data_IF_429741084546
#
_entry.id   IF_429741084546
#
_cell.length_a   1.000
_cell.length_b   1.000
_cell.length_c   1.000
_cell.angle_alpha   90.00
_cell.angle_beta   90.00
_cell.angle_gamma   90.00
#
_symmetry.space_group_name_H-M   'P 1'
#
loop_
_entity.id
_entity.type
_entity.pdbx_description
1 polymer ?
#
# COMPACT_ATOMS: atom_id res chain seq x y z
N UNK A 1 1.88 25.59 -18.95
CA UNK A 1 2.37 24.73 -19.30
C UNK A 1 2.06 23.24 -18.46
N UNK A 2 1.73 22.39 -18.96
CA UNK A 2 1.65 21.32 -18.69
C UNK A 2 2.83 20.64 -18.07
N UNK A 3 2.92 20.41 -17.00
CA UNK A 3 3.94 20.20 -16.37
C UNK A 3 4.21 18.74 -17.23
N UNK A 4 3.21 17.69 -17.04
CA UNK A 4 3.61 16.21 -17.66
C UNK A 4 3.88 16.43 -19.32
N UNK A 5 3.66 17.30 -19.88
CA UNK A 5 4.27 17.73 -21.46
C UNK A 5 6.06 17.48 -21.25
N UNK A 6 6.52 17.92 -20.14
CA UNK A 6 8.03 18.22 -19.59
C UNK A 6 8.31 17.01 -19.20
N UNK A 7 7.15 16.09 -18.58
CA UNK A 7 8.13 14.34 -17.83
C UNK A 7 7.55 13.57 -19.15
N UNK A 8 7.00 13.76 -20.26
CA UNK A 8 6.98 13.18 -21.19
C UNK A 8 8.37 12.47 -21.96
N UNK A 9 8.50 11.44 -22.02
CA UNK A 9 9.50 11.03 -22.56
C UNK A 9 9.35 9.62 -23.57
N UNK A 10 9.93 9.08 -24.62
CA UNK A 10 10.10 8.52 -25.77
C UNK A 10 10.54 6.99 -25.22
N UNK A 11 9.80 6.39 -24.48
CA UNK A 11 10.06 4.81 -23.68
C UNK A 11 9.99 4.00 -25.12
N UNK A 12 10.87 2.95 -24.42
CA UNK A 12 11.12 1.54 -25.18
C UNK A 12 10.19 0.89 -25.51
N UNK A 13 10.13 -0.18 -26.41
CA UNK A 13 8.97 -1.34 -26.64
C UNK A 13 9.06 -2.04 -25.37
N UNK A 14 8.24 -3.09 -25.46
CA UNK A 14 7.97 -4.12 -23.99
C UNK A 14 7.98 -5.42 -24.28
N UNK A 15 7.84 -5.95 -25.21
CA UNK A 15 7.24 -6.95 -26.40
C UNK A 15 8.18 -8.42 -25.69
N UNK A 16 9.17 -7.81 -25.00
CA UNK A 16 9.94 -9.23 -24.75
C UNK A 16 9.56 -9.48 -23.29
N UNK A 17 8.68 -8.47 -22.19
CA UNK A 17 8.32 -8.20 -20.76
C UNK A 17 6.51 -8.70 -20.73
N UNK A 18 5.81 -8.54 -21.96
CA UNK A 18 4.67 -8.35 -21.97
C UNK A 18 4.60 -9.87 -21.26
N UNK A 19 5.07 -11.10 -21.80
CA UNK A 19 4.17 -12.35 -21.63
C UNK A 19 4.80 -12.80 -19.82
N UNK A 20 5.59 -12.33 -19.62
CA UNK A 20 6.27 -12.30 -18.21
C UNK A 20 5.36 -11.59 -16.90
N UNK A 21 4.18 -11.02 -17.46
CA UNK A 21 3.18 -10.38 -17.00
C UNK A 21 2.15 -11.80 -16.73
N UNK A 22 1.30 -11.78 -15.80
CA UNK A 22 0.18 -12.07 -15.56
C UNK A 22 -1.47 -10.96 -16.28
N UNK A 23 -2.34 -11.91 -16.99
CA UNK A 23 -2.79 -10.75 -16.85
C UNK A 23 -3.73 -10.05 -15.82
N UNK A 24 -4.45 -8.90 -16.06
CA UNK A 24 -4.99 -7.95 -15.20
C UNK A 24 -5.98 -7.12 -15.69
N UNK A 25 -7.23 -7.35 -14.94
CA UNK A 25 -8.33 -5.95 -15.85
C UNK A 25 -7.70 -4.65 -15.35
N UNK A 26 -6.91 -3.98 -14.44
CA UNK A 26 -6.78 -2.59 -13.74
C UNK A 26 -7.69 -2.32 -13.40
N UNK A 27 -8.99 -3.20 -13.19
CA UNK A 27 -10.14 -1.91 -12.47
C UNK A 27 -9.73 -1.91 -11.19
N UNK A 28 -10.31 -0.45 -10.91
CA UNK A 28 -10.07 0.35 -9.40
C UNK A 28 -10.64 -0.43 -8.12
N UNK A 29 -9.98 -0.72 -7.39
CA UNK A 29 -10.32 -1.29 -6.15
C UNK A 29 -10.00 0.08 -5.02
N UNK A 30 -10.71 -0.23 -3.90
CA UNK A 30 -10.90 0.42 -2.88
C UNK A 30 -9.95 0.02 -1.98
N UNK A 31 -8.51 1.03 -1.61
CA UNK A 31 -7.51 0.92 -0.49
C UNK A 31 -7.57 1.41 0.61
N UNK A 32 -8.71 2.51 0.96
CA UNK A 32 -9.42 2.93 1.74
C UNK A 32 -8.67 4.37 1.68
N UNK A 33 -9.22 5.26 2.68
CA UNK A 33 -8.43 7.07 2.77
C UNK A 33 -7.06 7.16 3.18
N UNK A 34 -6.48 7.59 3.04
CA UNK A 34 -4.63 7.39 3.31
C UNK A 34 -4.24 8.97 3.30
N UNK A 35 -3.60 9.30 4.81
CA UNK A 35 -2.73 10.03 4.90
C UNK A 35 -1.30 9.85 4.54
N UNK A 36 -0.23 10.42 4.30
CA UNK A 36 1.25 10.22 4.36
C UNK A 36 2.04 9.18 4.90
N UNK A 37 1.87 8.97 6.55
CA UNK A 37 2.21 7.53 6.84
C UNK A 37 1.33 6.34 6.58
N UNK A 38 0.24 6.49 5.73
CA UNK A 38 -0.77 5.39 5.22
C UNK A 38 0.37 5.33 4.07
N UNK A 39 1.05 6.12 2.99
CA UNK A 39 1.82 6.04 2.05
C UNK A 39 2.69 4.84 1.88
N UNK A 40 3.07 4.68 2.77
CA UNK A 40 4.54 3.42 2.96
C UNK A 40 3.91 2.34 3.50
N UNK A 41 3.07 2.42 4.42
CA UNK A 41 2.47 1.18 4.78
C UNK A 41 1.50 0.92 3.65
N UNK A 42 0.70 1.38 2.25
CA UNK A 42 -0.07 1.21 1.35
C UNK A 42 1.18 0.32 0.34
N UNK A 43 2.42 1.07 0.00
CA UNK A 43 3.44 0.41 -0.85
C UNK A 43 3.47 -0.49 -0.35
N UNK A 44 3.68 -1.11 1.17
CA UNK A 44 4.36 -2.38 1.64
C UNK A 44 3.34 -3.49 1.38
N UNK A 45 2.02 -3.13 1.77
CA UNK A 45 0.57 -3.99 1.67
C UNK A 45 0.64 -4.06 -0.36
N UNK A 46 0.76 -3.10 -1.48
CA UNK A 46 0.25 -3.45 -2.72
C UNK A 46 1.95 -4.74 -3.19
N UNK A 47 2.86 -4.40 -2.55
CA UNK A 47 4.08 -5.38 -2.61
C UNK A 47 4.28 -6.54 -2.07
N UNK A 48 3.46 -6.74 -0.54
CA UNK A 48 2.85 -8.29 -0.09
C UNK A 48 2.02 -8.48 -0.97
N UNK A 49 0.98 -7.79 -1.57
CA UNK A 49 -0.30 -8.82 -2.65
C UNK A 49 0.25 -8.92 -3.45
N UNK A 50 0.99 -8.26 -4.09
CA UNK A 50 1.68 -8.16 -6.03
C UNK A 50 2.80 -8.47 -6.40
N UNK A 51 3.98 -8.79 -5.33
CA UNK A 51 5.03 -8.96 -5.74
C UNK A 51 5.25 -10.27 -6.80
N UNK A 52 4.24 -11.37 -6.78
CA UNK A 52 4.41 -12.41 -7.35
C UNK A 52 3.98 -12.40 -9.46
N UNK A 53 3.65 -10.77 -8.96
CA UNK A 53 3.36 -10.75 -10.67
C UNK A 53 5.02 -10.27 -11.45
N UNK A 54 5.71 -10.12 -10.34
CA UNK A 54 7.32 -9.77 -11.26
C UNK A 54 8.26 -10.71 -11.41
N UNK A 55 7.92 -11.93 -10.81
CA UNK A 55 8.88 -13.12 -10.60
C UNK A 55 9.67 -14.13 -11.81
N UNK A 56 9.06 -13.57 -13.26
CA UNK A 56 9.62 -14.23 -14.30
C UNK A 56 10.39 -12.81 -14.86
N UNK A 57 9.51 -11.26 -14.59
CA UNK A 57 10.72 -10.31 -14.77
C UNK A 57 12.09 -10.09 -14.31
N UNK A 58 11.90 -10.68 -12.79
CA UNK A 58 12.93 -10.36 -11.54
C UNK A 58 14.14 -11.36 -12.30
N UNK A 59 13.92 -12.57 -12.67
CA UNK A 59 15.02 -14.10 -13.13
C UNK A 59 15.48 -12.84 -14.54
N UNK A 60 14.76 -11.93 -15.12
CA UNK A 60 15.62 -12.00 -16.35
C UNK A 60 16.17 -10.62 -15.69
N UNK A 61 16.15 -9.43 -14.86
CA UNK A 61 16.74 -8.72 -14.76
C UNK A 61 17.84 -9.00 -13.70
N UNK A 62 17.52 -9.52 -13.19
CA UNK A 62 18.74 -10.01 -11.26
C UNK A 62 20.18 -10.20 -12.62
N UNK A 63 21.30 -9.76 -11.95
CA UNK A 63 22.55 -9.81 -12.66
C UNK A 63 23.54 -9.97 -11.43
N UNK A 64 24.87 -10.54 -11.95
CA UNK A 64 26.09 -11.12 -11.47
C UNK A 64 26.41 -9.86 -9.90
N UNK A 65 26.15 -9.03 -9.93
CA UNK A 65 26.77 -7.87 -9.10
C UNK A 65 25.51 -7.31 -8.79
N UNK A 66 25.31 -6.99 -7.54
CA UNK A 66 24.07 -6.06 -6.77
C UNK A 66 23.79 -4.74 -7.47
N UNK A 67 24.79 -4.11 -7.85
CA UNK A 67 25.20 -2.97 -8.81
C UNK A 67 24.47 -2.85 -10.03
N UNK A 68 25.13 -3.66 -10.77
CA UNK A 68 24.11 -4.13 -12.07
C UNK A 68 22.68 -4.56 -11.97
N UNK A 69 22.45 -5.21 -11.14
CA UNK A 69 21.10 -5.46 -10.85
C UNK A 69 20.33 -4.23 -10.12
N UNK A 70 20.70 -3.44 -9.41
CA UNK A 70 19.79 -2.17 -9.20
C UNK A 70 19.90 -1.41 -10.56
N UNK A 71 21.12 -1.10 -11.41
CA UNK A 71 21.24 -0.41 -12.51
C UNK A 71 20.38 -1.26 -13.77
N UNK A 72 19.91 -2.22 -13.89
CA UNK A 72 19.08 -2.84 -14.84
C UNK A 72 17.77 -2.77 -14.17
N UNK A 73 17.49 -2.78 -12.86
CA UNK A 73 16.18 -2.52 -12.78
C UNK A 73 15.77 -1.19 -12.52
N UNK A 74 16.79 -0.32 -12.87
CA UNK A 74 16.48 1.45 -12.71
C UNK A 74 16.29 1.25 -14.17
N UNK A 75 17.08 1.16 -15.02
CA UNK A 75 17.20 1.26 -16.73
C UNK A 75 15.78 0.88 -16.89
N UNK A 76 14.71 -0.73 -16.13
CA UNK A 76 14.11 -1.21 -16.78
C UNK A 76 12.50 -0.37 -16.62
N UNK A 77 12.97 0.22 -15.50
CA UNK A 77 11.74 1.36 -15.03
C UNK A 77 11.67 2.49 -15.78
N UNK A 78 12.96 2.91 -15.93
CA UNK A 78 13.30 4.46 -16.36
C UNK A 78 12.77 4.26 -18.01
N UNK A 79 13.04 3.11 -18.79
CA UNK A 79 13.03 3.45 -20.45
C UNK A 79 11.56 2.57 -20.75
N UNK A 80 10.82 1.80 -19.69
CA UNK A 80 9.90 0.96 -20.45
C UNK A 80 8.63 1.23 -20.04
N UNK A 81 8.49 2.18 -18.44
CA UNK A 81 7.03 2.87 -18.57
C UNK A 81 7.63 5.01 -17.79
N UNK A 82 6.37 4.99 -18.73
CA UNK A 82 6.20 6.54 -18.48
C UNK A 82 6.01 7.18 -17.09
N UNK A 83 6.47 8.10 -16.93
CA UNK A 83 6.26 9.05 -15.59
C UNK A 83 5.51 10.03 -15.70
N UNK A 84 4.36 10.14 -14.90
CA UNK A 84 3.38 10.67 -14.66
C UNK A 84 2.82 11.13 -13.30
N UNK A 85 3.06 12.49 -12.61
CA UNK A 85 2.74 12.95 -11.38
C UNK A 85 1.38 12.45 -11.39
N UNK A 86 1.23 12.22 -9.48
CA UNK A 86 -0.07 12.23 -9.64
C UNK A 86 -0.86 13.52 -9.60
N UNK A 87 -2.30 13.39 -9.76
CA UNK A 87 -3.55 14.57 -9.86
C UNK A 87 -4.05 14.42 -8.38
N UNK A 88 -5.36 14.73 -8.02
CA UNK A 88 -6.02 14.73 -6.89
C UNK A 88 -5.97 13.08 -6.49
N UNK A 89 -6.64 12.63 -7.85
CA UNK A 89 -6.21 11.28 -7.35
C UNK A 89 -4.89 10.23 -7.18
N UNK A 90 -5.01 9.59 -6.32
CA UNK A 90 -3.51 8.52 -5.86
C UNK A 90 -4.35 7.34 -6.81
N UNK A 91 -2.92 7.22 -7.27
CA UNK A 91 -3.37 5.33 -8.38
C UNK A 91 -2.29 4.41 -7.71
N UNK A 92 -2.12 3.60 -6.93
CA UNK A 92 -1.15 2.91 -6.55
C UNK A 92 -1.78 1.70 -7.68
N UNK A 93 -0.45 1.37 -8.71
CA UNK A 93 -0.83 0.25 -9.53
C UNK A 93 0.01 -1.02 -8.91
N UNK A 94 -0.72 -2.03 -9.27
CA UNK A 94 0.21 -3.02 -9.15
C UNK A 94 1.14 -3.45 -10.65
N UNK A 95 2.39 -4.59 -10.28
CA UNK A 95 3.27 -4.20 -11.61
C UNK A 95 2.23 -4.65 -12.60
N UNK A 96 1.91 -5.72 -12.67
CA UNK A 96 0.94 -5.71 -13.94
C UNK A 96 0.20 -5.37 -14.42
N UNK A 97 -0.28 -4.14 -13.74
CA UNK A 97 -1.20 -3.03 -14.26
C UNK A 97 -0.41 -2.20 -14.52
N UNK A 98 1.11 -1.91 -14.13
CA UNK A 98 1.90 -1.05 -14.11
C UNK A 98 2.29 -0.79 -15.91
N UNK A 99 2.63 -1.93 -16.00
CA UNK A 99 3.16 -2.53 -17.22
C UNK A 99 2.13 -2.62 -18.44
N UNK A 100 1.01 -2.98 -18.25
CA UNK A 100 0.04 -3.08 -19.07
C UNK A 100 -0.49 -1.71 -19.62
N UNK A 101 -0.69 -0.61 -18.87
CA UNK A 101 -0.44 1.01 -18.78
C UNK A 101 0.67 1.64 -18.87
N UNK A 102 1.93 1.45 -19.40
CA UNK A 102 3.06 1.89 -19.45
C UNK A 102 3.42 3.00 -19.51
N UNK A 103 2.23 2.83 -20.82
CA UNK A 103 2.27 4.55 -21.86
C UNK A 103 1.70 5.81 -21.13
N UNK A 104 0.58 5.19 -20.13
CA UNK A 104 -0.21 6.52 -19.98
C UNK A 104 0.39 7.09 -18.56
N UNK A 105 1.32 6.39 -18.40
CA UNK A 105 2.10 6.96 -16.82
C UNK A 105 1.71 6.65 -15.87
N UNK A 106 2.80 6.77 -14.72
CA UNK A 106 2.98 6.23 -13.23
C UNK A 106 3.31 7.43 -12.16
N UNK A 107 3.05 7.40 -11.18
CA UNK A 107 3.30 8.20 -10.14
C UNK A 107 4.96 7.60 -9.23
N UNK A 108 5.61 8.09 -8.64
CA UNK A 108 6.80 7.66 -7.36
C UNK A 108 6.15 6.37 -6.88
N UNK A 109 5.19 6.33 -6.44
CA UNK A 109 4.75 5.27 -5.53
C UNK A 109 4.37 4.06 -5.99
N UNK A 110 3.92 3.92 -7.21
CA UNK A 110 3.72 3.09 -8.37
C UNK A 110 5.19 2.61 -8.67
N UNK A 111 6.36 3.27 -8.80
CA UNK A 111 7.02 3.41 -9.33
C UNK A 111 8.28 2.39 -8.34
N UNK A 112 8.18 2.98 -6.69
CA UNK A 112 8.40 2.32 -5.39
C UNK A 112 7.73 0.68 -5.59
N UNK A 113 6.69 0.64 -5.90
CA UNK A 113 6.28 -1.04 -5.64
C UNK A 113 6.15 -1.60 -6.93
N UNK A 114 6.58 -1.43 -7.74
CA UNK A 114 7.24 -2.42 -9.10
C UNK A 114 8.66 -2.24 -8.84
N UNK A 115 9.47 -1.31 -8.27
CA UNK A 115 11.11 -1.38 -7.67
C UNK A 115 11.56 -2.61 -6.56
N UNK A 116 10.53 -2.74 -5.85
CA UNK A 116 10.37 -3.44 -4.61
C UNK A 116 9.84 -4.53 -4.83
N UNK A 117 8.77 -4.86 -5.67
CA UNK A 117 8.24 -6.54 -6.25
C UNK A 117 9.34 -7.04 -6.66
N UNK A 118 10.28 -6.27 -7.63
CA UNK A 118 11.42 -6.77 -7.96
C UNK A 118 12.15 -7.50 -7.00
N UNK A 119 12.74 -6.88 -6.56
CA UNK A 119 13.61 -7.02 -5.19
C UNK A 119 13.63 -7.88 -4.12
N UNK A 120 12.08 -8.07 -3.85
CA UNK A 120 11.29 -8.86 -3.16
C UNK A 120 11.93 -10.24 -3.75
N UNK A 121 11.44 -10.16 -5.01
CA UNK A 121 11.66 -11.54 -5.75
C UNK A 121 13.42 -12.20 -6.00
N UNK A 122 14.21 -11.13 -5.85
CA UNK A 122 15.74 -11.64 -6.10
C UNK A 122 16.06 -11.56 -4.70
N UNK A 123 14.89 -11.47 -3.40
CA UNK A 123 16.20 -11.84 -2.06
C UNK A 123 17.12 -10.65 -1.68
N UNK A 124 16.53 -9.54 -2.43
CA UNK A 124 17.58 -8.10 -1.72
C UNK A 124 16.99 -7.36 -0.78
N UNK A 125 17.49 -7.06 0.25
CA UNK A 125 17.39 -6.42 0.95
C UNK A 125 17.15 -4.64 0.75
N UNK A 126 16.19 -3.90 1.01
CA UNK A 126 15.89 -2.85 0.47
C UNK A 126 14.70 -2.21 1.20
N UNK A 127 14.85 -0.72 1.00
CA UNK A 127 14.23 0.37 1.68
C UNK A 127 13.17 1.53 0.98
N UNK A 128 12.16 1.48 1.40
CA UNK A 128 11.02 2.59 0.93
C UNK A 128 12.04 4.08 1.60
N UNK A 129 12.50 4.59 0.70
CA UNK A 129 12.93 6.13 1.33
C UNK A 129 11.75 7.16 0.55
N UNK A 130 11.16 8.01 2.01
CA UNK A 130 10.36 9.24 1.43
C UNK A 130 11.40 10.22 1.72
N UNK A 131 11.22 11.38 1.26
CA UNK A 131 11.94 12.92 1.20
C UNK A 131 10.86 14.16 0.90
N UNK A 132 11.50 14.73 1.97
CA UNK A 132 10.75 16.32 1.92
C UNK A 132 12.04 16.86 0.73
N UNK A 133 10.94 17.64 -0.33
CA UNK A 133 12.18 18.64 -1.47
C UNK A 133 11.80 20.24 -0.15
N UNK A 134 13.28 20.71 -0.75
CA UNK A 134 13.48 22.03 0.09
C UNK A 134 12.34 22.84 -1.04
N UNK A 135 11.90 22.79 -2.53
CA UNK A 135 11.70 23.96 -3.58
C UNK A 135 9.74 23.40 -3.47
N UNK A 136 9.45 22.44 -2.73
CA UNK A 136 8.28 21.55 -2.97
C UNK A 136 7.64 21.11 -1.94
N UNK A 137 6.45 22.13 -1.61
CA UNK A 137 5.58 21.10 -0.27
C UNK A 137 6.65 20.93 1.10
N UNK A 138 7.72 21.96 1.56
CA UNK A 138 9.15 21.05 2.23
C UNK A 138 8.43 20.89 3.38
N UNK A 139 7.47 21.04 4.05
CA UNK A 139 6.40 20.28 5.29
C UNK A 139 6.30 18.64 4.65
N UNK A 140 6.21 18.38 3.96
CA UNK A 140 5.24 17.23 3.42
C UNK A 140 6.55 15.82 2.88
N UNK A 141 6.31 14.84 2.92
CA UNK A 141 6.75 14.56 2.31
C UNK A 141 6.41 14.38 0.68
N UNK A 142 7.33 14.71 -0.62
CA UNK A 142 6.69 14.72 -1.58
C UNK A 142 7.51 14.33 -2.55
N UNK A 143 8.35 12.78 -2.29
CA UNK A 143 8.97 11.94 -3.10
C UNK A 143 9.34 10.94 -2.57
N UNK A 144 9.34 9.30 -3.39
CA UNK A 144 9.40 8.22 -2.76
C UNK A 144 10.07 7.50 -3.61
N UNK A 145 10.74 6.68 -3.32
CA UNK A 145 11.78 5.73 -3.97
C UNK A 145 12.42 4.56 -3.39
N UNK A 146 13.35 3.59 -3.69
CA UNK A 146 13.98 2.63 -3.41
C UNK A 146 15.29 3.14 -3.22
N UNK A 147 16.14 2.49 -1.87
CA UNK A 147 16.93 2.29 -1.50
C UNK A 147 17.83 0.96 -1.73
N UNK A 148 19.18 0.63 -1.84
CA UNK A 148 19.29 -0.86 -1.75
C UNK A 148 20.69 -0.79 -0.55
N UNK A 149 21.08 -0.87 0.45
CA UNK A 149 22.02 -1.14 1.43
C UNK A 149 23.06 -1.58 0.77
N UNK A 150 24.41 -1.35 0.37
CA UNK A 150 25.37 -2.36 -0.10
C UNK A 150 25.78 -3.18 0.51
N UNK A 151 25.74 -3.02 2.10
CA UNK A 151 25.81 -4.70 2.97
C UNK A 151 24.26 -5.02 3.31
N UNK A 152 24.39 -6.56 2.51
CA UNK A 152 22.91 -6.61 2.19
C UNK A 152 22.61 -7.59 3.87
N UNK A 153 23.88 -8.30 4.49
CA UNK A 153 23.85 -8.81 6.25
C UNK A 153 23.46 -7.86 7.03
N UNK A 154 24.05 -6.84 7.17
CA UNK A 154 23.89 -5.92 8.32
C UNK A 154 22.25 -4.92 7.41
N UNK A 155 21.79 -4.59 6.62
CA UNK A 155 21.28 -3.62 5.79
C UNK A 155 21.55 -2.43 5.98
N UNK A 156 22.92 -1.89 6.82
CA UNK A 156 23.21 -0.57 7.30
C UNK A 156 23.63 0.41 6.06
N UNK A 157 22.67 1.25 5.79
CA UNK A 157 22.50 2.13 4.61
C UNK A 157 23.46 3.11 5.03
N UNK A 158 24.22 3.60 6.12
CA UNK A 158 25.17 4.30 6.55
C UNK A 158 26.30 3.72 5.81
N UNK A 159 26.80 2.35 5.69
CA UNK A 159 27.96 1.64 4.64
C UNK A 159 27.65 1.98 3.38
N UNK A 160 26.34 3.04 2.99
CA UNK A 160 26.36 2.86 1.47
C UNK A 160 25.27 2.51 1.21
N UNK A 161 24.67 2.98 -0.20
CA UNK A 161 23.38 2.48 -0.83
C UNK A 161 23.39 2.86 -2.27
N UNK A 162 22.83 2.04 -3.01
CA UNK A 162 22.46 1.87 -4.36
C UNK A 162 20.78 3.31 -4.39
N UNK A 163 20.69 3.45 -5.38
CA UNK A 163 19.32 4.15 -5.49
C UNK A 163 18.85 3.04 -6.70
N UNK A 164 17.22 3.53 -6.82
CA UNK A 164 16.32 3.02 -7.81
C UNK A 164 15.14 3.81 -7.70
N UNK A 165 15.54 4.79 -8.81
CA UNK A 165 14.48 6.26 -8.95
C UNK A 165 14.17 6.05 -10.44
N UNK A 166 12.66 5.06 -10.80
CA UNK A 166 12.69 5.50 -12.20
C UNK A 166 11.77 7.04 -12.76
N UNK A 167 11.55 7.81 -11.98
CA UNK A 167 10.91 9.30 -12.15
C UNK A 167 11.95 10.11 -12.71
N UNK A 168 13.46 9.83 -12.39
CA UNK A 168 14.11 10.79 -13.57
C UNK A 168 14.98 9.99 -14.25
N UNK A 169 15.97 10.80 -15.10
CA UNK A 169 17.13 10.29 -16.32
C UNK A 169 18.35 9.75 -15.81
N UNK A 170 18.63 10.53 -14.47
CA UNK A 170 19.60 10.39 -14.04
C UNK A 170 19.06 9.62 -12.41
N UNK A 171 19.83 8.83 -12.11
CA UNK A 171 19.60 7.58 -11.04
C UNK A 171 20.77 8.24 -9.65
N UNK A 172 20.38 9.17 -9.31
CA UNK A 172 20.96 9.84 -8.18
C UNK A 172 19.63 10.22 -7.30
N UNK A 173 20.02 10.43 -6.02
CA UNK A 173 19.70 11.17 -4.89
C UNK A 173 19.63 12.49 -5.11
N UNK A 174 18.05 12.39 -5.53
CA UNK A 174 17.19 13.76 -5.08
C UNK A 174 17.46 14.52 -3.70
N UNK A 175 17.83 16.21 -4.15
CA UNK A 175 18.19 17.06 -3.33
C UNK A 175 16.86 16.78 -2.02
N UNK A 176 17.04 16.88 -0.62
CA UNK A 176 16.32 16.55 -0.09
C UNK A 176 16.72 17.46 1.22
N UNK A 177 15.77 17.88 1.67
CA UNK A 177 15.67 18.02 3.64
C UNK A 177 15.86 17.46 4.70
N UNK A 178 15.37 16.23 4.39
CA UNK A 178 14.59 15.30 5.21
C UNK A 178 14.45 13.88 4.73
N UNK A 179 15.28 12.79 5.02
CA UNK A 179 14.72 11.56 4.79
C UNK A 179 14.35 10.78 5.75
N UNK A 180 13.10 9.51 5.47
CA UNK A 180 12.60 8.87 6.76
C UNK A 180 12.75 7.03 5.29
N UNK A 181 13.55 6.18 5.88
CA UNK A 181 13.27 5.07 5.80
C UNK A 181 12.88 3.74 6.24
N UNK A 182 12.07 2.90 5.31
CA UNK A 182 11.10 1.97 5.69
C UNK A 182 11.70 0.92 4.78
N UNK A 183 12.15 -0.59 5.97
CA UNK A 183 12.36 -1.14 5.41
C UNK A 183 11.66 -2.21 5.40
N UNK A 184 11.38 -2.73 3.79
CA UNK A 184 10.61 -3.84 3.18
C UNK A 184 10.61 -5.40 3.35
N UNK A 185 10.24 -5.28 5.11
CA UNK A 185 10.40 -6.87 5.23
C UNK A 185 9.44 -7.45 5.05
N UNK A 186 9.37 -8.79 4.48
CA UNK A 186 8.03 -9.62 3.71
C UNK A 186 7.63 -10.81 5.36
N UNK A 187 6.51 -10.91 5.49
CA UNK A 187 6.06 -11.41 6.59
C UNK A 187 6.36 -12.73 6.79
N UNK A 188 7.32 -13.05 7.94
CA UNK A 188 7.56 -14.30 8.09
C UNK A 188 6.38 -15.51 8.90
N UNK A 189 6.13 -16.44 8.58
CA UNK A 189 5.06 -16.94 9.23
C UNK A 189 5.92 -18.06 9.82
N UNK A 190 5.80 -18.39 11.01
CA UNK A 190 6.29 -19.99 11.51
C UNK A 190 5.40 -20.50 11.56
N UNK A 191 5.14 -22.04 10.56
CA UNK A 191 4.06 -23.04 10.69
C UNK A 191 4.65 -24.58 11.43
N UNK A 192 4.44 -23.87 12.69
CA UNK A 192 4.50 -24.66 13.69
C UNK A 192 2.93 -25.35 14.40
N UNK A 193 2.37 -25.10 13.31
CA UNK A 193 0.47 -25.52 14.36
C UNK A 193 0.64 -27.19 14.02
N UNK A 194 0.05 -27.64 15.27
CA UNK A 194 0.13 -29.47 15.25
C UNK A 194 -1.16 -29.72 13.80
N UNK A 195 -0.83 -30.46 13.39
CA UNK A 195 -1.84 -31.51 12.86
C UNK A 195 -2.93 -31.79 13.61
N UNK A 196 -4.03 -30.26 13.54
CA UNK A 196 -5.22 -31.58 13.99
C UNK A 196 -6.14 -32.38 13.42
N UNK A 197 -6.32 -33.62 13.77
CA UNK A 197 -7.16 -34.30 13.39
C UNK A 197 -8.53 -33.73 13.49
N UNK A 198 -8.86 -32.96 12.18
CA UNK A 198 -10.27 -32.55 12.71
C UNK A 198 -11.04 -33.46 11.85
N UNK A 199 -11.23 -34.53 13.17
CA UNK A 199 -12.50 -35.14 12.80
C UNK A 199 -14.08 -34.83 13.79
N UNK A 200 -14.98 -33.78 13.00
CA UNK A 200 -16.10 -33.58 13.43
C UNK A 200 -15.95 -32.16 14.57
N UNK A 201 -16.58 -31.22 15.06
CA UNK A 201 -17.87 -30.84 14.65
C UNK A 201 -17.98 -29.67 13.98
N UNK A 202 -18.93 -29.69 13.03
CA UNK A 202 -19.59 -28.41 12.72
C UNK A 202 -20.41 -27.91 13.50
N UNK A 203 -20.10 -26.90 14.25
CA UNK A 203 -21.29 -26.23 15.17
C UNK A 203 -21.91 -25.35 14.49
N UNK A 204 -23.30 -26.04 13.99
CA UNK A 204 -24.38 -24.74 13.90
C UNK A 204 -24.05 -24.17 14.98
N UNK A 205 -24.14 -22.50 14.40
CA UNK A 205 -24.83 -21.74 15.31
C UNK A 205 -26.32 -22.00 15.44
N UNK A 206 -27.16 -22.27 16.61
CA UNK A 206 -28.32 -22.10 17.16
C UNK A 206 -28.41 -20.58 17.60
N UNK A 207 -29.06 -20.15 16.82
CA UNK A 207 -30.22 -18.70 17.13
C UNK A 207 -30.85 -19.62 18.36
N UNK A 208 -30.43 -18.81 19.69
CA UNK A 208 -31.29 -19.22 21.01
C UNK A 208 -31.41 -17.92 21.30
N UNK A 209 -32.76 -17.60 20.84
CA UNK A 209 -33.53 -16.43 21.58
C UNK A 209 -33.24 -16.24 22.75
N UNK A 210 -33.24 -15.13 23.46
CA UNK A 210 -33.45 -14.22 25.07
C UNK A 210 -34.77 -14.52 25.57
N UNK A 211 -35.02 -15.43 26.12
CA UNK A 211 -36.36 -15.36 26.91
C UNK A 211 -36.26 -14.95 28.42
N UNK A 212 -36.00 -13.85 28.67
CA UNK A 212 -35.87 -13.34 30.11
C UNK A 212 -36.98 -14.12 30.99
N UNK A 213 -36.27 -14.59 31.85
CA UNK A 213 -36.80 -15.18 33.18
C UNK A 213 -36.51 -14.24 34.30
N UNK A 214 -37.03 -13.82 35.21
CA UNK A 214 -37.84 -13.23 36.16
C UNK A 214 -36.82 -13.92 37.49
N UNK A 215 -36.64 -13.05 38.57
CA UNK A 215 -35.85 -13.55 39.69
C UNK A 215 -36.93 -12.45 40.83
N UNK A 216 -37.33 -13.89 41.69
CA UNK A 216 -38.42 -13.10 42.21
C UNK A 216 -37.31 -12.88 43.65
N UNK A 217 -38.38 -12.10 44.52
CA UNK A 217 -38.01 -11.66 45.76
C UNK A 217 -39.25 -10.83 46.46
N UNK A 218 -39.69 -11.58 47.63
CA UNK A 218 -40.45 -11.06 48.31
C UNK A 218 -41.15 -9.73 48.70
N UNK A 219 -42.52 -10.23 49.01
CA UNK A 219 -44.06 -9.27 49.70
C UNK A 219 -43.37 -8.22 50.16
N UNK A 220 -44.15 -7.44 50.03
CA UNK A 220 -45.11 -6.34 50.91
C UNK A 220 -46.53 -6.36 50.36
N UNK A 221 -47.83 -6.56 50.61
CA UNK A 221 -49.39 -6.03 50.59
C UNK A 221 -49.86 -5.02 49.95
N UNK A 222 -50.90 -5.45 49.21
CA UNK A 222 -52.22 -4.71 49.01
C UNK A 222 -52.40 -3.60 48.12
N UNK A 223 -53.54 -3.60 46.87
CA UNK A 223 -53.47 -2.84 45.78
C UNK A 223 -54.39 -1.30 46.08
N UNK A 224 -54.45 -0.87 44.84
CA UNK A 224 -55.86 -0.47 44.32
C UNK A 224 -55.70 1.03 43.78
N UNK A 225 -56.30 0.76 42.23
CA UNK A 225 -57.03 1.61 41.19
C UNK A 225 -56.32 2.73 40.69
N UNK A 226 -56.28 2.31 39.06
CA UNK A 226 -57.30 2.92 38.35
C UNK A 226 -57.28 4.44 37.84
N UNK A 227 -57.39 4.49 36.51
CA UNK A 227 -57.26 6.17 35.68
C UNK A 227 -56.53 5.99 34.98
N UNK A 228 -56.60 6.11 33.23
CA UNK A 228 -57.02 7.20 32.40
C UNK A 228 -56.84 8.32 32.56
N UNK A 229 -56.48 8.76 32.05
CA UNK A 229 -55.97 10.02 31.66
C UNK A 229 -55.29 10.59 30.31
N UNK A 230 -56.20 10.86 28.88
CA UNK A 230 -55.62 11.34 27.74
C UNK A 230 -55.66 13.03 28.21
N UNK A 231 -54.47 13.65 27.37
CA UNK A 231 -54.95 14.91 26.67
C UNK A 231 -53.32 15.24 26.81
N UNK A 232 -52.70 15.77 25.40
CA UNK A 232 -53.35 17.77 24.55
C UNK A 232 -52.42 18.76 25.20
N UNK A 233 -51.91 19.75 24.50
CA UNK A 233 -51.59 20.68 24.30
C UNK A 233 -49.86 20.99 24.86
N UNK A 234 -49.51 21.41 23.31
CA UNK A 234 -49.15 22.61 22.47
C UNK A 234 -48.66 23.44 23.09
N UNK A 235 -47.82 24.50 22.35
CA UNK A 235 -47.30 25.67 22.37
C UNK A 235 -46.59 26.36 23.47
N UNK A 236 -45.39 26.75 23.51
CA UNK A 236 -44.81 28.42 22.80
C UNK A 236 -43.33 28.61 23.49
N UNK A 237 -43.31 29.46 22.21
CA UNK A 237 -41.99 30.24 22.26
C UNK A 237 -41.48 30.55 23.45
N UNK A 238 -40.35 31.13 23.72
CA UNK A 238 -39.34 32.62 24.08
C UNK A 238 -38.24 32.65 23.41
N UNK A 239 -37.42 33.65 22.95
CA UNK A 239 -36.16 33.74 23.10
C UNK A 239 -36.00 35.21 23.88
N UNK A 240 -34.30 35.03 24.46
CA UNK A 240 -33.59 35.91 24.73
C UNK A 240 -32.95 35.55 26.08
N UNK A 241 -31.32 35.65 26.01
CA UNK A 241 -30.97 36.46 25.64
C UNK A 241 -29.59 35.82 25.35
#
# INVERSE_FOLDING_TARGET
MDIDNLLQRNILGGQEYEPLFPEVSCDKTNLGNGNTFDTVRMIKQMVIKYNHQTKEVAKLLQQSSLKETCDRIYWFLYNHIQYKADAVEQMLRSPACTFKMRAQGVDCKTYSIFASSLLVNMGIRHYIRQIKQPSFRPDLYTHVYVIVPLNQESGDIKQGYFIIDGTTSTNREPIHIMAHDTEVNLPHFGLNAPKTNRKGIAKKSSIVAKKSKTIAKKNSNLPVYLGIGALLGVLFLKKSN
#
